data_IF_062772264446
#
_entry.id   IF_062772264446
#
_cell.length_a   1.000
_cell.length_b   1.000
_cell.length_c   1.000
_cell.angle_alpha   90.00
_cell.angle_beta   90.00
_cell.angle_gamma   90.00
#
_symmetry.space_group_name_H-M   'P 1'
#
loop_
_entity.id
_entity.type
_entity.pdbx_description
1 polymer ?
#
# COMPACT_ATOMS: atom_id res chain seq x y z
N UNK A 1 -2.28 5.27 -13.27
CA UNK A 1 -0.90 3.88 -13.93
C UNK A 1 -1.71 3.35 -15.35
N UNK A 2 -3.26 3.26 -15.10
CA UNK A 2 -3.95 2.73 -16.18
C UNK A 2 -4.35 3.61 -17.57
N UNK A 3 -4.05 5.17 -17.24
CA UNK A 3 -4.47 6.15 -18.19
C UNK A 3 -3.48 6.21 -19.16
N UNK A 4 -4.38 6.41 -20.49
CA UNK A 4 -3.68 6.61 -21.54
C UNK A 4 -3.57 7.67 -22.27
N UNK A 5 -1.43 7.73 -21.98
CA UNK A 5 -0.99 9.46 -22.40
C UNK A 5 -0.77 9.34 -23.65
N UNK A 6 -1.38 9.90 -24.54
CA UNK A 6 -2.15 9.94 -26.00
C UNK A 6 -1.07 10.76 -25.87
N UNK A 7 -1.01 11.92 -27.43
CA UNK A 7 -0.65 13.04 -27.82
C UNK A 7 -1.42 13.70 -27.56
N UNK A 8 -2.86 13.80 -27.72
CA UNK A 8 -4.21 14.29 -27.82
C UNK A 8 -4.79 14.59 -26.00
N UNK A 9 -4.23 13.72 -25.27
CA UNK A 9 -4.12 13.56 -23.94
C UNK A 9 -3.12 12.77 -23.43
N UNK A 10 -1.77 14.06 -22.60
CA UNK A 10 -0.94 13.80 -22.49
C UNK A 10 -0.50 13.99 -21.11
N UNK A 11 -1.97 14.58 -20.04
CA UNK A 11 -2.19 14.57 -18.77
C UNK A 11 -2.77 12.82 -18.33
N UNK A 12 -3.27 12.39 -19.07
CA UNK A 12 -3.87 10.70 -19.27
C UNK A 12 -5.29 10.58 -19.59
N UNK A 13 -5.51 9.74 -20.19
CA UNK A 13 -7.27 9.44 -20.20
C UNK A 13 -7.41 8.01 -19.84
N UNK A 14 -8.44 8.13 -18.55
CA UNK A 14 -8.95 7.11 -18.39
C UNK A 14 -10.36 6.80 -18.39
N UNK A 15 -10.68 5.94 -19.39
CA UNK A 15 -12.03 5.60 -19.31
C UNK A 15 -12.18 3.68 -18.90
N UNK A 16 -13.77 3.62 -19.28
CA UNK A 16 -14.64 2.52 -19.50
C UNK A 16 -13.74 1.15 -19.70
N UNK A 17 -12.99 1.31 -21.60
CA UNK A 17 -13.14 0.46 -22.10
C UNK A 17 -11.65 0.20 -21.96
N UNK A 18 -10.43 1.42 -21.50
CA UNK A 18 -9.26 0.46 -20.87
C UNK A 18 -9.32 0.00 -19.88
N UNK A 19 -9.86 0.77 -18.83
CA UNK A 19 -10.34 -0.46 -17.68
C UNK A 19 -10.72 -1.81 -17.94
N UNK A 20 -11.39 -1.99 -18.90
CA UNK A 20 -12.03 -3.06 -19.37
C UNK A 20 -11.47 -4.27 -19.94
N UNK A 21 -10.16 -3.58 -20.61
CA UNK A 21 -9.24 -4.21 -21.35
C UNK A 21 -7.74 -4.74 -20.43
N UNK A 22 -7.68 -3.69 -19.39
CA UNK A 22 -6.72 -4.50 -18.23
C UNK A 22 -7.10 -5.27 -17.79
N UNK A 23 -8.00 -5.44 -17.02
CA UNK A 23 -9.07 -6.38 -16.10
C UNK A 23 -9.54 -7.75 -16.68
N UNK A 24 -9.76 -7.37 -18.39
CA UNK A 24 -10.21 -8.67 -19.08
C UNK A 24 -11.70 -8.57 -19.02
N UNK A 25 -12.70 -7.27 -18.81
CA UNK A 25 -14.06 -7.03 -18.63
C UNK A 25 -14.63 -7.18 -20.33
N UNK A 26 -15.60 -7.95 -20.43
CA UNK A 26 -16.50 -7.81 -21.80
C UNK A 26 -17.51 -7.02 -21.30
N UNK A 27 -18.51 -6.69 -21.95
CA UNK A 27 -20.02 -6.96 -22.15
C UNK A 27 -20.16 -5.12 -21.86
N UNK A 28 -21.63 -4.51 -21.89
CA UNK A 28 -21.98 -3.13 -22.02
C UNK A 28 -23.24 -2.91 -20.71
N UNK A 29 -22.98 -1.68 -20.12
CA UNK A 29 -23.90 -1.40 -19.36
C UNK A 29 -23.32 -2.55 -17.90
N UNK A 30 -24.87 -2.91 -17.63
CA UNK A 30 -24.96 -4.39 -16.10
C UNK A 30 -24.15 -5.46 -16.82
N UNK A 31 -24.49 -5.84 -17.44
CA UNK A 31 -24.15 -7.26 -17.89
C UNK A 31 -22.49 -7.17 -18.48
N UNK A 32 -21.55 -7.07 -17.71
CA UNK A 32 -20.30 -7.35 -17.37
C UNK A 32 -19.66 -8.58 -17.00
N UNK A 33 -18.35 -9.31 -17.80
CA UNK A 33 -17.97 -10.44 -17.66
C UNK A 33 -16.43 -10.17 -17.75
N UNK A 34 -16.35 -11.21 -16.56
CA UNK A 34 -14.66 -11.81 -16.59
C UNK A 34 -14.19 -12.87 -17.41
N UNK A 35 -13.57 -12.45 -18.17
CA UNK A 35 -13.03 -13.31 -18.91
C UNK A 35 -11.10 -13.84 -18.81
N UNK A 36 -10.84 -14.63 -17.47
CA UNK A 36 -9.77 -14.92 -16.58
C UNK A 36 -8.80 -15.57 -18.34
N UNK A 37 -7.62 -14.63 -17.68
CA UNK A 37 -5.61 -15.04 -19.16
C UNK A 37 -6.12 -14.15 -20.25
N UNK A 38 -6.86 -12.67 -20.13
CA UNK A 38 -7.33 -11.86 -21.33
C UNK A 38 -6.97 -10.75 -21.13
N UNK A 39 -6.60 -10.63 -20.06
CA UNK A 39 -5.78 -9.12 -19.37
C UNK A 39 -4.72 -8.70 -20.70
N UNK A 40 -5.18 -7.37 -21.23
CA UNK A 40 -3.82 -6.90 -22.07
C UNK A 40 -4.35 -5.39 -21.73
N UNK A 41 -2.80 -4.89 -22.63
CA UNK A 41 -2.82 -3.65 -22.63
C UNK A 41 -3.27 -2.78 -23.69
N UNK A 42 -4.67 -2.33 -23.89
CA UNK A 42 -5.72 -1.83 -24.89
C UNK A 42 -4.59 -1.17 -26.22
N UNK A 43 -5.08 -1.50 -27.28
CA UNK A 43 -4.59 -1.05 -28.33
C UNK A 43 -4.70 0.36 -28.26
N UNK A 44 -3.21 0.61 -29.21
CA UNK A 44 -3.17 2.50 -29.04
C UNK A 44 -2.93 2.92 -27.72
N UNK A 45 -2.54 1.83 -26.90
CA UNK A 45 -2.32 2.51 -25.27
C UNK A 45 -0.82 3.03 -25.22
N UNK A 46 -0.88 4.49 -25.09
CA UNK A 46 0.72 4.97 -24.25
C UNK A 46 1.29 4.88 -22.77
N UNK A 47 2.56 4.93 -22.74
CA UNK A 47 2.55 4.98 -21.19
C UNK A 47 2.55 6.67 -20.77
N UNK A 48 2.65 6.97 -19.60
CA UNK A 48 2.82 8.09 -19.40
C UNK A 48 4.36 8.47 -19.41
N UNK A 49 5.00 9.41 -19.74
CA UNK A 49 6.04 10.18 -19.91
C UNK A 49 7.20 10.31 -19.28
N UNK A 50 6.98 10.15 -17.66
CA UNK A 50 7.70 10.09 -16.83
C UNK A 50 7.79 9.08 -15.57
N UNK A 51 8.46 8.50 -15.29
CA UNK A 51 8.01 6.70 -14.66
C UNK A 51 7.23 7.32 -13.40
N UNK A 52 6.18 6.39 -12.73
CA UNK A 52 5.20 6.44 -11.90
C UNK A 52 6.67 5.96 -10.58
N UNK A 53 6.94 6.89 -9.96
CA UNK A 53 7.64 6.69 -8.32
C UNK A 53 7.30 6.91 -7.14
N UNK A 54 8.00 6.39 -6.39
CA UNK A 54 7.44 6.36 -4.91
C UNK A 54 6.67 7.62 -4.27
N UNK A 55 7.59 8.79 -5.29
CA UNK A 55 7.21 10.24 -4.60
C UNK A 55 5.32 10.36 -4.55
N UNK A 56 5.34 10.19 -6.13
CA UNK A 56 4.25 10.45 -7.03
C UNK A 56 2.88 9.31 -6.61
N UNK A 57 2.94 8.22 -5.83
CA UNK A 57 2.81 7.16 -4.86
C UNK A 57 1.71 8.09 -3.60
N UNK A 58 2.81 8.38 -3.02
CA UNK A 58 2.59 8.67 -1.76
C UNK A 58 1.52 10.19 -1.72
N UNK A 59 2.00 11.02 -2.99
CA UNK A 59 1.20 12.02 -2.94
C UNK A 59 0.02 11.63 -3.77
N UNK A 60 -0.46 11.08 -4.31
CA UNK A 60 -1.40 10.39 -4.82
C UNK A 60 -2.60 9.85 -4.02
N UNK A 61 -1.75 8.61 -2.56
CA UNK A 61 -2.55 8.75 -1.46
C UNK A 61 -3.19 9.39 -0.51
N UNK A 62 -2.31 10.40 -0.43
CA UNK A 62 -2.17 11.74 0.58
C UNK A 62 -3.68 12.66 0.15
N UNK A 63 -3.53 12.48 -1.19
CA UNK A 63 -4.52 13.54 -2.08
C UNK A 63 -5.96 12.84 -1.94
N UNK A 64 -6.38 11.88 -1.73
CA UNK A 64 -7.32 10.48 -1.59
C UNK A 64 -7.67 10.58 -0.02
N UNK A 65 -6.78 10.65 0.50
CA UNK A 65 -6.98 10.61 2.29
C UNK A 65 -7.37 11.88 2.23
N UNK A 66 -6.68 12.85 1.86
CA UNK A 66 -7.69 14.66 2.31
C UNK A 66 -8.40 14.17 1.40
N UNK A 67 -8.87 13.69 0.73
CA UNK A 67 -10.82 14.07 -0.02
C UNK A 67 -11.57 13.07 0.68
N UNK A 68 -11.07 11.82 1.11
CA UNK A 68 -11.63 11.10 1.78
C UNK A 68 -10.69 9.89 2.99
N UNK A 69 -11.16 10.58 4.21
CA UNK A 69 -10.24 10.58 5.51
C UNK A 69 -10.35 8.99 5.91
N UNK A 70 -11.66 8.22 5.49
CA UNK A 70 -11.93 6.84 5.71
C UNK A 70 -10.78 6.24 5.27
N UNK A 71 -10.51 6.53 3.88
CA UNK A 71 -9.79 5.84 3.22
C UNK A 71 -7.95 5.64 3.80
N UNK A 72 -7.72 6.65 4.83
CA UNK A 72 -6.54 6.13 5.49
C UNK A 72 -6.63 5.53 7.17
N UNK A 73 -7.74 5.15 7.11
CA UNK A 73 -8.29 4.58 8.65
C UNK A 73 -7.25 2.78 8.65
N UNK A 74 -6.62 2.09 9.08
CA UNK A 74 -6.48 1.22 9.26
C UNK A 74 -7.15 -0.08 10.17
N UNK A 75 -7.91 -0.88 9.69
CA UNK A 75 -8.82 -1.95 10.71
C UNK A 75 -9.39 -2.63 9.82
N UNK A 76 -10.43 -3.32 10.31
CA UNK A 76 -10.91 -4.28 9.56
C UNK A 76 -12.47 -4.68 10.30
N UNK A 77 -12.83 -5.68 10.04
CA UNK A 77 -14.53 -6.15 10.66
C UNK A 77 -13.58 -7.30 11.84
N UNK A 78 -14.88 -7.26 13.00
CA UNK A 78 -14.68 -7.61 14.20
C UNK A 78 -15.45 -9.53 14.04
N UNK A 79 -15.36 -9.97 12.69
CA UNK A 79 -15.96 -11.24 12.55
C UNK A 79 -17.30 -11.23 12.00
N UNK A 80 -18.15 -10.18 12.04
CA UNK A 80 -19.50 -10.10 11.02
C UNK A 80 -19.44 -8.58 9.95
N UNK A 81 -20.31 -8.63 9.33
CA UNK A 81 -20.43 -7.62 8.09
C UNK A 81 -20.86 -6.31 9.05
N UNK A 82 -20.09 -5.06 8.62
CA UNK A 82 -20.65 -4.04 8.81
C UNK A 82 -20.60 -3.40 10.38
N UNK A 83 -19.18 -4.30 10.49
CA UNK A 83 -18.38 -3.96 11.96
C UNK A 83 -17.01 -3.97 12.25
N UNK A 84 -16.64 -2.63 11.43
CA UNK A 84 -15.36 -2.03 11.14
C UNK A 84 -14.67 -1.69 12.07
N UNK A 85 -13.90 -1.87 13.02
CA UNK A 85 -13.26 -1.37 13.65
C UNK A 85 -11.32 -0.85 13.33
N UNK A 86 -11.12 0.47 13.61
CA UNK A 86 -9.67 0.66 13.66
C UNK A 86 -8.76 0.36 14.42
N UNK A 87 -7.89 0.42 13.88
CA UNK A 87 -6.53 0.09 14.76
C UNK A 87 -5.64 1.47 14.83
N UNK A 88 -5.97 1.79 16.49
CA UNK A 88 -5.31 2.79 16.75
C UNK A 88 -3.53 3.17 17.02
N UNK A 89 -3.27 3.84 15.58
CA UNK A 89 -2.02 3.61 14.98
C UNK A 89 -0.51 4.49 16.23
N UNK A 90 -1.40 5.27 17.17
CA UNK A 90 -0.48 5.60 18.55
C UNK A 90 -0.45 4.16 19.52
N UNK A 91 -1.22 3.53 19.53
CA UNK A 91 -1.23 1.96 20.21
C UNK A 91 -0.91 1.54 19.53
N UNK A 92 -0.49 1.21 18.07
CA UNK A 92 0.25 0.19 17.25
C UNK A 92 1.54 0.58 17.25
N UNK A 93 1.73 1.60 17.32
CA UNK A 93 3.56 1.97 17.81
C UNK A 93 4.06 2.32 18.73
N UNK A 94 3.21 1.89 19.90
CA UNK A 94 3.59 2.28 21.18
C UNK A 94 4.16 3.90 22.10
N UNK A 95 3.56 4.76 20.38
CA UNK A 95 2.73 6.25 21.17
C UNK A 95 3.84 6.82 20.04
N UNK A 96 4.52 6.17 19.47
CA UNK A 96 5.47 6.52 18.26
C UNK A 96 5.38 7.68 17.18
N UNK A 97 3.81 6.91 16.98
CA UNK A 97 3.70 7.71 15.80
C UNK A 97 2.23 7.73 15.89
N UNK A 98 1.48 8.91 15.43
CA UNK A 98 -0.16 9.39 15.14
C UNK A 98 0.30 9.54 13.59
N UNK A 99 -1.70 9.60 13.12
CA UNK A 99 -1.53 10.42 11.74
C UNK A 99 -0.66 11.06 11.12
N UNK A 100 -1.04 11.99 11.91
CA UNK A 100 0.04 12.96 11.39
C UNK A 100 1.46 13.27 11.27
N UNK A 101 2.09 12.65 12.55
CA UNK A 101 3.65 12.14 12.08
C UNK A 101 3.58 11.09 10.69
N UNK A 102 3.20 10.06 11.11
CA UNK A 102 3.01 9.62 10.06
C UNK A 102 3.60 9.81 8.06
N UNK A 103 3.07 10.85 8.19
CA UNK A 103 2.66 11.75 6.97
C UNK A 103 4.18 12.51 6.85
N UNK A 104 4.87 12.73 7.64
CA UNK A 104 6.41 13.85 8.26
C UNK A 104 7.26 12.80 7.66
N UNK A 105 8.27 13.48 7.01
CA UNK A 105 9.43 12.60 6.51
C UNK A 105 9.11 11.37 6.07
N UNK A 106 9.99 10.46 6.11
CA UNK A 106 10.19 8.76 5.99
C UNK A 106 9.85 8.11 7.03
N UNK A 107 8.22 8.78 7.76
CA UNK A 107 8.18 7.86 8.95
C UNK A 107 6.78 6.47 8.25
N UNK A 108 5.99 7.26 7.00
CA UNK A 108 5.35 5.96 6.59
C UNK A 108 6.12 5.22 6.31
N UNK A 109 6.61 5.05 5.13
CA UNK A 109 8.03 4.32 4.65
C UNK A 109 8.62 3.39 5.88
N UNK A 110 8.88 3.84 7.08
CA UNK A 110 9.54 3.37 8.26
C UNK A 110 8.69 2.32 8.82
N UNK A 111 7.31 2.51 9.16
CA UNK A 111 5.96 1.73 9.54
C UNK A 111 5.85 0.89 8.40
N UNK A 112 5.72 1.08 7.04
CA UNK A 112 5.64 -0.34 6.64
C UNK A 112 6.68 -1.50 6.46
N UNK A 113 7.90 -0.79 6.60
CA UNK A 113 8.74 -2.01 6.71
C UNK A 113 8.97 -2.45 7.96
N UNK A 114 8.48 -1.50 9.43
CA UNK A 114 7.95 -2.49 10.52
C UNK A 114 7.44 -3.77 10.03
N UNK A 115 5.93 -3.34 9.42
CA UNK A 115 4.97 -4.07 9.85
C UNK A 115 5.11 -5.13 8.80
N UNK A 116 6.12 -5.04 7.29
CA UNK A 116 6.76 -6.02 7.09
C UNK A 116 7.69 -6.95 7.42
N UNK A 117 8.56 -6.45 8.82
CA UNK A 117 9.56 -7.04 9.18
C UNK A 117 8.25 -7.99 10.11
N UNK A 118 7.33 -7.42 10.47
CA UNK A 118 6.15 -8.79 11.88
C UNK A 118 5.60 -9.37 11.40
N UNK A 119 5.00 -9.14 10.04
CA UNK A 119 4.20 -10.50 9.21
C UNK A 119 5.21 -11.34 8.22
N UNK A 120 6.55 -10.88 8.24
CA UNK A 120 7.34 -11.57 7.43
C UNK A 120 7.30 -13.00 8.03
N UNK A 121 7.67 -14.21 6.91
CA UNK A 121 8.37 -15.73 7.88
C UNK A 121 9.86 -14.82 8.37
N UNK A 122 10.81 -15.28 8.87
CA UNK A 122 12.13 -15.26 9.12
C UNK A 122 12.96 -15.03 7.99
N UNK A 123 12.86 -15.89 6.64
CA UNK A 123 13.44 -15.71 5.42
C UNK A 123 13.23 -14.39 4.48
N UNK A 124 12.23 -13.37 5.22
CA UNK A 124 12.40 -11.75 4.56
C UNK A 124 13.43 -11.53 4.89
N UNK A 125 14.29 -11.34 5.87
CA UNK A 125 15.76 -11.06 6.10
C UNK A 125 16.36 -10.88 5.65
N UNK A 126 16.17 -11.73 4.64
CA UNK A 126 17.11 -11.99 2.91
C UNK A 126 16.61 -10.76 2.03
N UNK A 127 15.30 -10.58 1.91
CA UNK A 127 14.76 -9.71 1.22
C UNK A 127 15.24 -8.01 1.61
N UNK A 128 15.08 -8.09 2.84
CA UNK A 128 15.35 -6.56 3.30
C UNK A 128 16.76 -6.61 2.85
N UNK A 129 17.95 -7.18 3.00
CA UNK A 129 19.45 -7.46 2.62
C UNK A 129 18.96 -7.19 1.23
N UNK A 130 18.49 -7.88 0.42
CA UNK A 130 18.21 -7.73 -1.29
C UNK A 130 17.92 -6.60 -1.69
N UNK A 131 16.92 -5.57 -0.91
CA UNK A 131 16.77 -4.44 -0.89
C UNK A 131 17.46 -3.14 -0.71
N UNK A 132 18.42 -3.85 0.23
CA UNK A 132 19.29 -2.55 0.69
C UNK A 132 20.59 -2.01 0.06
N UNK A 133 20.69 -3.22 -0.87
CA UNK A 133 21.52 -3.13 -2.39
C UNK A 133 21.30 -1.98 -3.13
N UNK A 134 20.29 -2.52 -3.89
CA UNK A 134 19.70 -1.40 -4.65
C UNK A 134 18.88 -0.12 -4.05
N UNK A 135 18.74 -0.06 -3.19
CA UNK A 135 18.09 0.74 -2.51
C UNK A 135 19.58 2.26 -2.02
N UNK A 136 20.48 1.47 -2.06
CA UNK A 136 21.80 1.73 -1.75
C UNK A 136 22.12 2.86 -3.50
N UNK A 137 22.06 2.20 -4.41
CA UNK A 137 22.71 2.66 -5.63
C UNK A 137 21.44 3.51 -6.07
N UNK A 138 19.93 3.17 -5.92
CA UNK A 138 19.17 4.52 -5.68
C UNK A 138 19.02 5.82 -4.87
N UNK A 139 19.60 5.68 -3.57
CA UNK A 139 19.94 6.86 -3.06
C UNK A 139 21.24 7.69 -3.13
N UNK A 140 22.32 6.78 -4.20
CA UNK A 140 23.59 7.20 -4.31
C UNK A 140 23.34 8.29 -5.65
N UNK A 141 22.20 8.17 -6.31
CA UNK A 141 21.81 8.44 -7.64
C UNK A 141 21.15 10.04 -7.32
N UNK A 142 20.60 10.21 -6.69
CA UNK A 142 19.07 10.62 -5.90
C UNK A 142 19.22 11.93 -5.22
N UNK A 143 20.23 11.92 -4.63
CA UNK A 143 20.84 13.16 -3.53
C UNK A 143 20.33 13.06 -1.86
N UNK A 144 21.60 13.90 -0.96
CA UNK A 144 20.66 13.85 0.28
C UNK A 144 19.27 14.31 0.74
N UNK A 145 18.58 14.20 0.14
CA UNK A 145 17.09 14.56 0.73
C UNK A 145 16.22 13.54 1.00
N UNK A 146 17.16 12.42 1.07
CA UNK A 146 15.94 11.60 1.24
C UNK A 146 16.99 10.13 2.08
N UNK A 147 18.40 10.96 2.30
CA UNK A 147 19.08 10.16 3.13
C UNK A 147 18.94 9.89 4.58
N UNK A 148 18.19 10.12 5.29
CA UNK A 148 18.23 9.91 6.41
C UNK A 148 16.92 8.88 7.07
N UNK A 149 17.36 7.63 6.03
CA UNK A 149 16.45 6.04 6.51
C UNK A 149 16.86 5.70 7.87
N UNK A 150 16.87 6.49 8.67
CA UNK A 150 17.01 6.45 10.47
C UNK A 150 15.73 6.11 10.98
N UNK A 151 14.46 5.28 10.61
CA UNK A 151 13.51 5.18 11.11
C UNK A 151 13.29 5.40 12.55
N UNK A 152 12.75 6.04 13.36
CA UNK A 152 12.66 5.88 14.91
C UNK A 152 12.51 4.41 15.52
N UNK A 153 13.44 4.45 16.46
CA UNK A 153 13.94 2.91 16.94
C UNK A 153 11.78 2.22 17.71
N UNK A 154 11.10 1.64 16.28
CA UNK A 154 10.04 1.50 17.08
C UNK A 154 10.66 0.12 18.16
N UNK A 155 9.10 0.14 19.03
CA UNK A 155 8.97 -1.02 19.97
C UNK A 155 8.19 -1.89 18.94
N UNK A 156 8.65 -3.01 18.93
CA UNK A 156 7.33 -4.48 18.70
C UNK A 156 5.97 -3.87 18.60
N UNK A 157 5.48 -4.19 17.58
CA UNK A 157 4.23 -3.58 17.23
C UNK A 157 3.64 -4.25 18.11
N UNK A 158 2.14 -3.66 18.78
CA UNK A 158 1.01 -3.41 19.55
C UNK A 158 -0.06 -3.39 19.35
N UNK A 159 -1.21 -4.11 19.87
CA UNK A 159 -2.36 -3.77 20.02
C UNK A 159 -3.35 -4.62 20.64
N UNK A 160 -3.62 -3.37 21.33
CA UNK A 160 -4.77 -3.18 22.48
C UNK A 160 -3.81 -3.47 23.90
N UNK A 161 -2.46 -3.39 23.82
CA UNK A 161 -1.27 -3.25 24.99
C UNK A 161 -0.86 -5.05 24.81
N UNK A 162 -1.24 -5.79 23.36
CA UNK A 162 -0.28 -7.25 23.31
C UNK A 162 0.31 -7.56 22.53
N UNK A 163 1.15 -7.80 22.31
CA UNK A 163 2.01 -8.53 20.51
C UNK A 163 1.22 -8.03 19.60
N UNK A 164 1.61 -7.80 18.68
CA UNK A 164 1.09 -7.66 17.68
C UNK A 164 0.15 -8.81 17.09
N UNK A 165 0.64 -10.22 17.05
CA UNK A 165 -0.02 -10.93 16.56
C UNK A 165 -1.05 -11.76 17.44
N UNK A 166 -1.01 -11.75 19.16
CA UNK A 166 -1.87 -11.93 19.82
C UNK A 166 -3.14 -11.14 19.87
N UNK A 167 -2.27 -9.26 19.97
CA UNK A 167 -3.51 -8.67 19.67
C UNK A 167 -4.42 -8.41 19.04
N UNK A 168 -3.72 -8.75 17.63
CA UNK A 168 -4.84 -8.99 16.29
C UNK A 168 -5.35 -9.96 16.27
N UNK A 169 -5.06 -11.07 16.49
CA UNK A 169 -5.89 -12.25 16.54
C UNK A 169 -7.34 -12.28 17.79
N UNK A 170 -6.76 -11.59 18.35
CA UNK A 170 -7.91 -11.14 19.92
C UNK A 170 -8.94 -10.11 19.31
N UNK A 171 -8.44 -9.24 18.19
CA UNK A 171 -9.01 -8.18 17.95
C UNK A 171 -10.21 -8.25 16.53
N UNK A 172 -9.42 -8.73 15.94
CA UNK A 172 -9.71 -9.45 14.60
C UNK A 172 -10.06 -10.98 14.42
N UNK A 173 -11.06 -11.48 14.43
CA UNK A 173 -11.56 -13.17 14.34
C UNK A 173 -10.97 -13.36 13.24
N UNK A 174 -11.14 -12.91 11.95
CA UNK A 174 -10.69 -13.10 10.72
C UNK A 174 -9.20 -13.25 10.37
N UNK A 175 -8.02 -12.84 11.35
CA UNK A 175 -6.82 -13.40 11.62
C UNK A 175 -6.44 -14.24 11.69
N UNK A 176 -6.94 -14.97 12.43
CA UNK A 176 -6.59 -16.43 13.09
C UNK A 176 -6.82 -16.99 11.65
N UNK A 177 -7.58 -17.23 10.70
CA UNK A 177 -7.50 -17.79 9.50
C UNK A 177 -6.27 -18.03 8.58
N UNK A 178 -5.73 -16.75 8.59
CA UNK A 178 -4.33 -16.31 8.26
C UNK A 178 -3.11 -17.73 8.12
N UNK A 179 -3.12 -18.21 9.58
CA UNK A 179 -2.01 -19.18 10.01
C UNK A 179 -2.76 -20.77 8.86
N UNK A 180 -3.59 -20.73 8.67
CA UNK A 180 -4.67 -22.03 8.13
C UNK A 180 -3.88 -22.10 6.30
N UNK A 181 -3.26 -21.16 5.65
CA UNK A 181 -3.23 -21.19 4.18
C UNK A 181 -1.44 -21.11 3.95
N UNK A 182 -1.05 -21.38 4.85
CA UNK A 182 0.88 -22.31 4.67
C UNK A 182 0.69 -23.70 4.93
#
# INVERSE_FOLDING_TARGET
MFANHSSENPSGFLNKEVLKSFFSIEGEGDKLTYKRGHERIPENWYRRPVDYSLVHLNLDVLALAAKYPELASIGGNMGEVNSYAGVDLSDLTGGVLNLTKLLEGNNLLCFVFEIVKTVAPNSLSTLFKIIEVPLKLVTDTLGAAILDLTCPAFKDLTVGGKSFEEGIQAQFPGAKLGDSVL
#
